data_IF_274340823175
#
_entry.id   IF_274340823175
#
_cell.length_a   1.000
_cell.length_b   1.000
_cell.length_c   1.000
_cell.angle_alpha   90.00
_cell.angle_beta   90.00
_cell.angle_gamma   90.00
#
_symmetry.space_group_name_H-M   'P 1'
#
loop_
_entity.id
_entity.type
_entity.pdbx_description
1 polymer ?
#
# COMPACT_ATOMS: atom_id res chain seq x y z
N UNK A 1 2.76 8.38 -26.45
CA UNK A 1 1.70 7.55 -26.51
C UNK A 1 2.61 6.39 -25.23
N UNK A 2 2.77 7.36 -24.02
CA UNK A 2 3.18 7.08 -22.82
C UNK A 2 2.68 7.99 -22.08
N UNK A 3 2.01 7.64 -21.53
CA UNK A 3 1.02 9.42 -20.45
C UNK A 3 -0.47 8.66 -20.15
N UNK A 4 -0.55 7.43 -19.53
CA UNK A 4 -2.07 7.52 -18.60
C UNK A 4 -1.52 6.23 -17.81
N UNK A 5 -0.90 6.67 -16.70
CA UNK A 5 -0.45 5.89 -15.64
C UNK A 5 -2.34 5.86 -14.93
N UNK A 6 -2.32 4.89 -14.45
CA UNK A 6 -3.17 4.80 -13.26
C UNK A 6 -4.66 6.23 -13.47
N UNK A 7 -5.11 6.16 -14.02
CA UNK A 7 -6.59 7.05 -13.62
C UNK A 7 -7.25 5.59 -12.99
N UNK A 8 -7.13 5.33 -11.83
CA UNK A 8 -8.15 4.55 -11.31
C UNK A 8 -9.10 5.82 -11.05
N UNK A 9 -10.38 5.51 -11.57
CA UNK A 9 -11.39 6.17 -11.66
C UNK A 9 -12.13 6.43 -10.50
N UNK A 10 -11.97 8.02 -9.95
CA UNK A 10 -12.24 8.30 -8.44
C UNK A 10 -13.13 7.92 -7.56
N UNK A 11 -13.75 6.60 -7.92
CA UNK A 11 -15.50 6.55 -8.17
C UNK A 11 -15.54 4.84 -8.71
N UNK A 12 -16.17 4.41 -7.59
CA UNK A 12 -16.31 2.80 -7.36
C UNK A 12 -17.33 2.39 -7.87
N UNK A 13 -17.90 3.27 -9.30
CA UNK A 13 -19.35 2.95 -9.51
C UNK A 13 -19.83 1.86 -9.76
N UNK A 14 -19.15 0.58 -10.63
CA UNK A 14 -20.16 -0.70 -10.16
C UNK A 14 -18.73 -1.83 -9.77
N UNK A 15 -18.98 -2.31 -8.72
CA UNK A 15 -17.98 -3.77 -8.73
C UNK A 15 -18.59 -4.84 -9.86
N UNK A 16 -19.00 -4.70 -10.62
CA UNK A 16 -19.56 -5.51 -11.43
C UNK A 16 -19.03 -5.26 -12.46
N UNK A 17 -18.70 -4.09 -13.36
CA UNK A 17 -18.38 -3.64 -14.39
C UNK A 17 -16.71 -3.36 -14.46
N UNK A 18 -16.19 -4.77 -14.15
CA UNK A 18 -14.99 -4.83 -14.05
C UNK A 18 -14.61 -4.98 -16.03
N UNK A 19 -13.92 -3.88 -16.60
CA UNK A 19 -13.53 -3.95 -18.23
C UNK A 19 -11.97 -4.07 -18.26
N UNK A 20 -11.27 -5.41 -18.81
CA UNK A 20 -9.95 -5.66 -18.55
C UNK A 20 -9.25 -5.52 -20.06
N UNK A 21 -9.27 -4.21 -20.41
CA UNK A 21 -8.42 -4.36 -21.76
C UNK A 21 -6.93 -4.56 -21.62
N UNK A 22 -6.35 -4.14 -20.46
CA UNK A 22 -4.89 -4.32 -20.06
C UNK A 22 -4.50 -4.56 -18.62
N UNK A 23 -5.60 -4.98 -17.75
CA UNK A 23 -5.19 -5.34 -16.60
C UNK A 23 -4.56 -6.70 -16.05
N UNK A 24 -3.40 -6.90 -14.82
CA UNK A 24 -2.73 -7.96 -14.47
C UNK A 24 -4.53 -8.85 -14.35
N UNK A 25 -4.23 -10.13 -14.54
CA UNK A 25 -4.93 -11.08 -14.09
C UNK A 25 -4.79 -11.35 -12.74
N UNK A 26 -3.78 -10.98 -12.34
CA UNK A 26 -3.73 -11.65 -11.01
C UNK A 26 -4.50 -10.31 -9.66
N UNK A 27 -4.43 -9.45 -10.39
CA UNK A 27 -4.63 -8.05 -9.70
C UNK A 27 -5.85 -8.19 -8.95
N UNK A 28 -7.44 -9.00 -9.02
CA UNK A 28 -8.04 -9.51 -8.04
C UNK A 28 -7.72 -10.41 -6.62
N UNK A 29 -6.79 -11.12 -7.01
CA UNK A 29 -6.07 -12.27 -6.42
C UNK A 29 -5.15 -11.27 -4.96
N UNK A 30 -4.37 -10.16 -5.45
CA UNK A 30 -3.75 -9.48 -5.05
C UNK A 30 -3.98 -8.77 -3.97
N UNK A 31 -5.22 -7.63 -4.47
CA UNK A 31 -5.97 -6.66 -3.69
C UNK A 31 -7.23 -7.06 -2.84
N UNK A 32 -7.86 -8.27 -3.33
CA UNK A 32 -9.22 -8.66 -2.87
C UNK A 32 -8.52 -9.90 -1.60
N UNK A 33 -8.21 -10.52 -1.57
CA UNK A 33 -7.57 -11.45 -0.42
C UNK A 33 -6.25 -11.33 -0.47
N UNK A 34 -4.75 -11.53 -1.06
CA UNK A 34 -4.03 -11.51 -0.37
C UNK A 34 -3.39 -10.21 0.65
N UNK A 35 -3.66 -8.93 -0.03
CA UNK A 35 -3.27 -7.78 0.50
C UNK A 35 -4.13 -7.63 2.55
N UNK A 36 -5.58 -7.93 2.16
CA UNK A 36 -6.10 -8.22 3.42
C UNK A 36 -5.86 -8.77 4.33
N UNK A 37 -5.25 -10.23 3.99
CA UNK A 37 -5.22 -11.53 5.06
C UNK A 37 -3.64 -10.86 5.30
N UNK A 38 -2.98 -10.68 4.43
CA UNK A 38 -1.40 -10.25 5.29
C UNK A 38 -1.89 -9.06 6.18
N UNK A 39 -2.14 -8.11 5.71
CA UNK A 39 -2.36 -6.94 6.77
C UNK A 39 -2.98 -7.10 7.94
N UNK A 40 -4.40 -7.78 7.85
CA UNK A 40 -5.04 -8.22 8.77
C UNK A 40 -4.27 -8.97 10.03
N UNK A 41 -3.58 -10.48 9.54
CA UNK A 41 -2.59 -10.47 10.07
C UNK A 41 -1.24 -10.05 11.19
N UNK A 42 -1.01 -9.08 10.30
CA UNK A 42 0.12 -8.52 10.91
C UNK A 42 -0.31 -7.34 11.79
N UNK A 43 -1.82 -7.01 11.71
CA UNK A 43 -2.26 -5.90 12.59
C UNK A 43 -2.41 -6.82 14.42
N UNK A 44 -2.85 -7.67 13.57
CA UNK A 44 -3.29 -8.56 15.03
C UNK A 44 -2.31 -9.22 15.93
N UNK A 45 -1.26 -9.81 15.25
CA UNK A 45 0.08 -10.61 15.95
C UNK A 45 0.43 -9.35 16.54
N UNK A 46 0.96 -8.84 16.16
CA UNK A 46 1.99 -7.55 16.74
C UNK A 46 1.63 -6.73 17.17
N UNK A 47 2.39 -5.84 18.56
CA UNK A 47 1.93 -4.28 19.02
C UNK A 47 3.12 -3.68 17.75
N UNK A 48 2.60 -2.78 17.56
CA UNK A 48 3.92 -1.78 16.85
C UNK A 48 4.02 -0.62 17.17
N UNK A 49 5.12 -0.42 17.32
CA UNK A 49 5.67 0.91 18.25
C UNK A 49 6.84 1.25 16.79
N UNK A 50 6.29 2.71 16.81
CA UNK A 50 7.38 3.29 15.44
C UNK A 50 8.53 4.19 16.89
N UNK A 51 10.03 3.86 15.90
CA UNK A 51 11.12 4.04 16.80
C UNK A 51 10.96 5.66 17.00
N UNK A 52 11.35 5.98 18.38
CA UNK A 52 10.91 7.22 19.13
C UNK A 52 11.33 8.39 18.58
N UNK A 53 12.39 8.51 17.43
CA UNK A 53 12.81 9.29 16.32
C UNK A 53 11.81 9.97 15.69
N UNK A 54 11.00 9.02 15.24
CA UNK A 54 9.87 9.59 14.52
C UNK A 54 8.32 9.79 15.41
N UNK A 55 8.28 10.03 16.33
CA UNK A 55 6.90 9.99 16.77
C UNK A 55 6.08 11.66 16.58
N UNK A 56 6.69 12.33 15.87
CA UNK A 56 6.30 13.43 15.32
C UNK A 56 5.58 13.25 13.51
N UNK A 57 4.31 13.48 13.79
CA UNK A 57 3.77 13.48 12.53
C UNK A 57 4.12 13.99 11.33
N UNK A 58 4.86 14.99 12.14
CA UNK A 58 5.17 16.76 11.39
C UNK A 58 6.64 16.21 10.64
N UNK A 59 7.28 15.01 11.06
CA UNK A 59 8.84 14.50 10.94
C UNK A 59 8.81 13.54 9.92
N UNK A 60 7.78 13.04 9.39
CA UNK A 60 7.23 12.22 8.49
C UNK A 60 7.76 12.66 7.10
N UNK A 61 8.84 11.99 6.28
CA UNK A 61 9.31 12.18 5.20
C UNK A 61 8.24 11.66 4.01
N UNK A 62 7.98 12.26 3.42
CA UNK A 62 6.97 11.96 2.35
C UNK A 62 7.80 11.87 0.74
N UNK A 63 8.45 12.21 0.55
CA UNK A 63 9.82 12.15 -0.84
C UNK A 63 9.96 10.44 -0.81
N UNK A 64 9.39 10.26 -2.10
CA UNK A 64 9.33 9.27 -2.94
C UNK A 64 10.88 8.79 -3.40
N UNK A 65 11.41 7.80 -3.70
CA UNK A 65 12.35 7.51 -4.45
C UNK A 65 11.24 6.83 -5.81
N UNK A 66 12.04 7.11 -6.91
CA UNK A 66 10.65 6.60 -7.86
C UNK A 66 11.98 5.46 -8.61
N UNK A 67 11.00 4.42 -8.65
CA UNK A 67 11.60 2.97 -9.14
C UNK A 67 10.50 1.96 -9.90
N UNK A 68 10.95 0.58 -9.79
CA UNK A 68 9.59 -0.06 -9.55
C UNK A 68 8.37 -0.23 -8.67
N UNK A 69 8.82 -0.01 -7.97
CA UNK A 69 8.19 0.13 -6.57
C UNK A 69 8.28 1.95 -6.24
N UNK A 70 6.74 2.51 -5.67
CA UNK A 70 6.92 3.63 -5.34
C UNK A 70 7.45 3.24 -4.01
N UNK A 71 8.55 3.56 -3.39
CA UNK A 71 9.27 3.18 -2.39
C UNK A 71 9.75 4.53 -1.77
N UNK A 72 9.02 4.72 -0.51
CA UNK A 72 9.66 6.04 0.55
C UNK A 72 10.98 6.53 0.78
N UNK A 73 11.32 7.91 0.27
CA UNK A 73 12.96 8.04 0.33
C UNK A 73 13.82 7.80 1.48
N UNK A 74 13.00 7.91 2.74
CA UNK A 74 13.59 7.60 4.17
C UNK A 74 12.55 6.63 4.96
N UNK A 75 13.12 5.28 4.69
CA UNK A 75 11.87 3.92 5.43
C UNK A 75 11.55 4.60 6.67
N UNK A 76 10.33 4.15 7.05
CA UNK A 76 9.72 3.77 8.51
C UNK A 76 10.05 2.98 8.81
N UNK A 77 10.80 2.81 9.81
CA UNK A 77 11.08 1.73 11.02
C UNK A 77 9.67 1.56 11.74
N UNK A 78 9.16 0.12 11.93
CA UNK A 78 8.37 0.13 13.37
C UNK A 78 8.62 -1.34 13.43
N UNK A 79 8.63 -1.40 14.66
CA UNK A 79 9.20 -2.34 15.59
C UNK A 79 7.94 -3.44 16.00
N UNK A 80 7.77 -4.55 15.71
CA UNK A 80 6.82 -5.25 16.15
C UNK A 80 7.43 -5.97 17.37
N UNK A 81 6.43 -5.89 18.64
CA UNK A 81 6.61 -6.94 19.51
C UNK A 81 5.46 -7.88 19.17
N UNK A 82 5.71 -9.21 20.23
CA UNK A 82 4.68 -10.46 19.96
C UNK A 82 3.97 -9.92 21.41
N UNK A 83 2.28 -9.55 20.98
CA UNK A 83 1.29 -9.48 21.91
C UNK A 83 1.43 -10.81 22.83
#
# INVERSE_FOLDING_TARGET
MCGQMVEIPASWEDPLVFKPERICPGLPLATLRMVPVMLGSLLISFDWKLEEATSTPKELDMEEKFGITLAKARPLRAIPSPI
#
